data_IF_550084096444
#
_entry.id   IF_550084096444
#
_cell.length_a   1.000
_cell.length_b   1.000
_cell.length_c   1.000
_cell.angle_alpha   90.00
_cell.angle_beta   90.00
_cell.angle_gamma   90.00
#
_symmetry.space_group_name_H-M   'P 1'
#
loop_
_entity.id
_entity.type
_entity.pdbx_description
1 polymer ?
#
# COMPACT_ATOMS: atom_id res chain seq x y z
N UNK A 1 30.11 14.90 10.37
CA UNK A 1 28.99 14.31 9.74
C UNK A 1 27.79 14.25 10.00
N UNK A 2 27.22 13.77 11.38
CA UNK A 2 25.80 13.88 11.91
C UNK A 2 25.06 15.24 11.95
N UNK A 3 25.34 16.71 11.43
CA UNK A 3 24.62 17.95 10.91
C UNK A 3 24.09 17.89 9.77
N UNK A 4 24.87 17.40 8.43
CA UNK A 4 24.28 17.37 7.45
C UNK A 4 22.92 15.97 7.26
N UNK A 5 23.24 15.01 8.12
CA UNK A 5 22.20 14.04 7.97
C UNK A 5 21.02 14.30 8.53
N UNK A 6 21.10 14.76 9.98
CA UNK A 6 19.87 15.32 10.24
C UNK A 6 19.16 16.02 9.63
N UNK A 7 19.81 17.20 8.61
CA UNK A 7 19.19 17.92 7.66
C UNK A 7 18.78 17.62 6.68
N UNK A 8 19.14 16.20 6.45
CA UNK A 8 18.79 15.92 5.07
C UNK A 8 17.06 15.17 5.20
N UNK A 9 17.06 14.01 6.64
CA UNK A 9 15.68 13.87 6.81
C UNK A 9 15.05 14.95 7.31
N UNK A 10 15.59 16.24 7.99
CA UNK A 10 14.33 16.86 8.01
C UNK A 10 13.40 17.51 6.71
N UNK A 11 14.24 17.27 5.56
CA UNK A 11 14.00 18.03 4.32
C UNK A 11 12.79 16.86 3.75
N UNK A 12 13.41 15.60 3.91
CA UNK A 12 12.57 14.61 3.58
C UNK A 12 10.85 14.43 4.40
N UNK A 13 10.92 14.41 5.34
CA UNK A 13 9.74 14.63 5.93
C UNK A 13 9.01 15.69 5.74
N UNK A 14 9.57 17.38 5.45
CA UNK A 14 8.53 18.28 5.19
C UNK A 14 8.21 17.78 3.34
N UNK A 15 8.98 17.24 2.86
CA UNK A 15 8.64 17.08 1.33
C UNK A 15 7.11 15.59 1.54
N UNK A 16 7.69 14.89 2.20
CA UNK A 16 6.41 13.61 2.60
C UNK A 16 5.02 14.15 2.79
N UNK A 17 5.18 14.98 4.17
CA UNK A 17 4.20 16.22 4.53
C UNK A 17 3.72 16.81 3.32
N UNK A 18 4.30 17.39 2.86
CA UNK A 18 3.42 18.49 1.93
C UNK A 18 2.72 17.37 0.72
N UNK A 19 3.38 16.46 0.16
CA UNK A 19 2.85 15.72 -0.73
C UNK A 19 1.57 15.28 -0.33
N UNK A 20 1.76 13.97 1.19
CA UNK A 20 0.06 14.05 1.68
C UNK A 20 -0.93 15.45 1.80
N UNK A 21 -0.39 16.03 1.74
CA UNK A 21 -1.13 17.31 2.03
C UNK A 21 -1.74 17.75 0.83
N UNK A 22 -0.88 17.70 -0.37
CA UNK A 22 -1.26 17.69 -1.69
C UNK A 22 -2.37 17.18 -1.66
N UNK A 23 -2.67 15.60 -1.67
CA UNK A 23 -3.27 14.66 -1.95
C UNK A 23 -4.83 14.78 -0.91
N UNK A 24 -4.53 15.51 0.15
CA UNK A 24 -5.56 16.30 0.88
C UNK A 24 -6.30 16.97 0.20
N UNK A 25 -5.85 17.82 -0.32
CA UNK A 25 -6.20 18.65 -0.85
C UNK A 25 -6.63 18.99 -2.07
N UNK A 26 -6.12 17.81 -2.85
CA UNK A 26 -7.53 17.50 -4.46
C UNK A 26 -8.34 16.87 -4.25
N UNK A 27 -8.46 16.34 -2.88
CA UNK A 27 -9.51 15.47 -2.78
C UNK A 27 -10.50 16.08 -1.88
N UNK A 28 -10.06 17.15 -1.39
CA UNK A 28 -11.00 18.21 -0.35
C UNK A 28 -12.07 18.06 -0.72
N UNK A 29 -13.40 18.41 -0.28
CA UNK A 29 -14.87 18.54 -0.69
C UNK A 29 -15.38 17.48 -0.89
N UNK A 30 -14.82 15.89 -0.95
CA UNK A 30 -15.44 14.75 -1.33
C UNK A 30 -14.95 14.24 0.67
N UNK A 31 -14.25 14.09 0.68
CA UNK A 31 -13.49 13.61 2.07
C UNK A 31 -13.81 14.56 3.41
N UNK A 32 -14.53 14.37 4.80
CA UNK A 32 -14.45 15.03 5.74
C UNK A 32 -13.01 14.77 6.80
N UNK A 33 -12.33 15.76 7.24
CA UNK A 33 -10.94 16.07 7.66
C UNK A 33 -10.45 15.01 8.53
N UNK A 34 -11.26 13.86 9.43
CA UNK A 34 -10.85 13.00 10.22
C UNK A 34 -11.11 11.46 9.89
N UNK A 35 -11.65 11.31 8.60
CA UNK A 35 -11.82 9.86 7.96
C UNK A 35 -10.89 9.82 6.97
N UNK A 36 -10.46 11.61 6.63
CA UNK A 36 -9.83 11.29 5.44
C UNK A 36 -8.16 10.94 5.85
N UNK A 37 -8.20 11.23 7.16
CA UNK A 37 -6.61 10.78 7.50
C UNK A 37 -6.50 9.18 7.54
N UNK A 38 -7.44 8.52 7.94
CA UNK A 38 -7.44 6.98 8.27
C UNK A 38 -7.61 6.33 6.91
N UNK A 39 -8.13 6.48 6.15
CA UNK A 39 -8.39 6.50 4.90
C UNK A 39 -6.95 6.20 3.71
N UNK A 40 -5.95 7.76 4.55
CA UNK A 40 -4.83 7.79 3.41
C UNK A 40 -3.59 7.29 4.28
N UNK A 41 -4.08 6.58 6.01
CA UNK A 41 -3.05 6.03 6.57
C UNK A 41 -3.18 4.20 5.62
N UNK A 42 -4.24 4.37 5.34
CA UNK A 42 -4.97 2.48 5.28
C UNK A 42 -4.27 2.21 3.63
N UNK A 43 -4.19 3.38 2.92
CA UNK A 43 -3.82 3.08 1.47
C UNK A 43 -2.04 3.50 1.78
N UNK A 44 -1.67 4.59 2.24
CA UNK A 44 -0.06 4.05 2.71
C UNK A 44 0.56 2.98 3.08
N UNK A 45 -0.08 2.21 4.20
CA UNK A 45 -0.20 0.94 4.39
C UNK A 45 -0.20 0.28 3.59
N UNK A 46 -0.94 -0.46 2.62
CA UNK A 46 -1.25 -1.40 1.70
C UNK A 46 -0.38 -0.68 0.87
N UNK A 47 0.42 0.48 -0.01
CA UNK A 47 1.55 0.66 -0.70
C UNK A 47 2.74 -0.38 0.03
N UNK A 48 2.73 0.03 1.57
CA UNK A 48 4.17 -0.49 2.08
C UNK A 48 4.36 -2.10 2.23
N UNK A 49 3.30 -2.44 2.48
CA UNK A 49 3.09 -4.26 2.29
C UNK A 49 3.20 -4.64 1.43
N UNK A 50 2.51 -3.93 0.44
CA UNK A 50 2.63 -4.31 -1.07
C UNK A 50 4.34 -4.57 -1.17
N UNK A 51 4.97 -3.36 -0.79
CA UNK A 51 6.17 -3.02 -1.24
C UNK A 51 7.40 -4.13 -0.51
N UNK A 52 7.03 -4.19 0.33
CA UNK A 52 7.71 -5.44 1.43
C UNK A 52 7.27 -6.85 1.15
N UNK A 53 6.06 -7.15 0.78
CA UNK A 53 6.41 -8.42 0.26
C UNK A 53 7.10 -8.98 -1.12
N UNK A 54 7.23 -7.84 -2.19
CA UNK A 54 8.16 -7.71 -3.39
C UNK A 54 9.08 -8.00 -3.20
N UNK A 55 9.58 -6.81 -2.16
CA UNK A 55 10.91 -6.83 -1.69
C UNK A 55 11.84 -8.54 -1.21
N UNK A 56 10.60 -8.70 -0.25
CA UNK A 56 11.27 -10.05 0.05
C UNK A 56 11.28 -11.35 -1.15
N UNK A 57 10.04 -11.62 -1.83
CA UNK A 57 10.60 -12.30 -2.98
C UNK A 57 11.52 -12.24 -4.03
N UNK A 58 11.62 -10.97 -4.20
CA UNK A 58 12.79 -10.48 -5.32
C UNK A 58 14.57 -10.70 -4.34
N UNK A 59 14.72 -9.89 -3.63
CA UNK A 59 15.83 -10.31 -2.54
C UNK A 59 16.16 -11.68 -2.66
N UNK A 60 15.54 -12.62 -2.20
CA UNK A 60 15.01 -14.28 -1.99
C UNK A 60 15.92 -14.91 -3.25
N UNK A 61 15.01 -14.75 -4.58
CA UNK A 61 15.10 -15.17 -5.58
C UNK A 61 16.91 -14.63 -6.26
N UNK A 62 16.91 -13.35 -5.92
CA UNK A 62 18.02 -12.81 -6.59
C UNK A 62 19.04 -13.27 -6.19
N UNK A 63 19.29 -13.68 -4.98
CA UNK A 63 20.59 -14.13 -3.98
C UNK A 63 20.52 -15.96 -4.62
N UNK A 64 19.44 -16.22 -5.02
CA UNK A 64 19.20 -17.57 -5.50
C UNK A 64 20.03 -17.52 -6.95
N UNK A 65 20.49 -16.44 -7.52
CA UNK A 65 20.91 -16.50 -8.34
C UNK A 65 20.09 -15.63 -9.82
N UNK A 66 18.48 -15.41 -9.83
CA UNK A 66 18.00 -15.35 -11.36
C UNK A 66 17.39 -13.61 -10.41
N UNK A 67 18.50 -12.87 -11.06
CA UNK A 67 18.77 -11.75 -10.98
C UNK A 67 17.53 -10.85 -11.95
N UNK A 68 16.86 -11.79 -12.75
CA UNK A 68 15.93 -11.57 -13.78
C UNK A 68 14.21 -10.99 -12.82
N UNK A 69 14.37 -11.94 -12.01
CA UNK A 69 13.10 -12.09 -11.35
C UNK A 69 12.13 -10.74 -10.85
N UNK A 70 11.33 -10.67 -11.28
CA UNK A 70 10.27 -9.80 -10.26
C UNK A 70 8.63 -10.26 -9.98
N UNK A 71 8.49 -10.59 -8.28
CA UNK A 71 7.55 -10.92 -7.95
C UNK A 71 5.67 -10.38 -8.79
N UNK A 72 6.46 -9.08 -8.55
CA UNK A 72 5.02 -8.10 -9.69
C UNK A 72 4.63 -8.43 -10.80
N UNK A 73 5.08 -9.37 -11.73
CA UNK A 73 5.25 -9.99 -12.89
C UNK A 73 4.72 -11.10 -12.95
N UNK A 74 5.15 -11.66 -11.69
CA UNK A 74 4.12 -13.33 -11.28
C UNK A 74 2.89 -13.58 -11.78
N UNK A 75 2.36 -14.66 -12.43
CA UNK A 75 1.10 -15.34 -12.27
C UNK A 75 0.57 -15.08 -11.03
N UNK A 76 -1.34 -14.86 -10.39
CA UNK A 76 -1.52 -15.47 -9.48
C UNK A 76 -1.34 -16.78 -9.20
N UNK A 77 -1.88 -17.43 -9.95
CA UNK A 77 -2.13 -18.87 -9.93
C UNK A 77 -0.27 -19.45 -9.66
N UNK A 78 0.78 -19.21 -9.90
CA UNK A 78 2.24 -19.15 -9.88
C UNK A 78 2.51 -18.91 -8.17
N UNK A 79 2.18 -17.29 -7.89
CA UNK A 79 2.48 -17.23 -6.49
C UNK A 79 1.59 -18.01 -5.65
N UNK A 80 0.21 -18.37 -6.01
CA UNK A 80 -0.77 -18.90 -4.75
C UNK A 80 0.30 -20.55 -4.88
N UNK A 81 0.72 -21.27 -6.04
CA UNK A 81 1.23 -22.82 -5.74
C UNK A 81 3.07 -22.31 -4.89
N UNK A 82 3.64 -21.81 -5.44
CA UNK A 82 4.99 -21.03 -5.35
C UNK A 82 5.37 -20.51 -4.04
N UNK A 83 4.61 -19.96 -3.88
CA UNK A 83 5.23 -18.84 -2.77
C UNK A 83 4.23 -19.18 -1.31
N UNK A 84 2.69 -19.18 -1.48
CA UNK A 84 2.14 -18.66 -0.48
C UNK A 84 2.11 -19.55 0.59
N UNK A 85 2.33 -20.60 0.54
CA UNK A 85 2.57 -21.64 1.84
C UNK A 85 3.46 -21.63 3.12
N UNK A 86 4.74 -20.86 2.39
CA UNK A 86 5.65 -20.41 3.59
C UNK A 86 5.62 -18.79 4.00
N UNK A 87 4.84 -18.27 2.67
CA UNK A 87 4.75 -17.12 2.85
C UNK A 87 4.30 -16.24 4.32
N UNK A 88 3.05 -16.41 4.61
CA UNK A 88 1.81 -16.17 6.00
C UNK A 88 2.98 -17.21 7.06
N UNK A 89 3.37 -18.14 7.08
CA UNK A 89 4.34 -18.26 7.91
C UNK A 89 5.24 -17.42 8.53
N UNK A 90 6.32 -16.60 7.61
CA UNK A 90 7.27 -15.98 7.84
C UNK A 90 7.34 -14.21 7.51
N UNK A 91 5.75 -14.14 6.74
CA UNK A 91 5.73 -12.32 7.09
C UNK A 91 4.27 -12.08 7.76
N UNK A 92 3.26 -13.41 7.92
CA UNK A 92 1.84 -12.56 8.81
C UNK A 92 1.05 -12.78 7.94
N UNK A 93 1.64 -12.60 6.46
CA UNK A 93 0.18 -11.87 5.54
C UNK A 93 0.62 -12.67 4.05
N UNK A 94 -0.45 -13.10 2.87
CA UNK A 94 -0.25 -12.70 1.86
C UNK A 94 -0.67 -11.99 0.66
N UNK A 95 -0.28 -11.19 0.05
CA UNK A 95 -0.61 -10.50 -1.12
C UNK A 95 -0.50 -11.17 -3.00
N UNK A 96 -1.12 -11.50 -3.67
CA UNK A 96 -1.18 -12.23 -4.68
C UNK A 96 -0.73 -10.90 -6.10
N UNK A 97 -0.19 -11.37 -6.79
CA UNK A 97 1.08 -10.42 -7.69
C UNK A 97 -0.07 -9.25 -8.42
N UNK A 98 -1.26 -9.83 -8.77
CA UNK A 98 -2.70 -8.89 -9.21
C UNK A 98 -2.71 -7.80 -8.43
N UNK A 99 -2.94 -8.24 -7.02
CA UNK A 99 -3.36 -7.38 -5.96
C UNK A 99 -2.12 -6.29 -4.82
N UNK A 100 -1.02 -6.20 -6.35
CA UNK A 100 0.28 -5.22 -5.12
C UNK A 100 -0.18 -3.99 -6.09
N UNK A 101 -0.49 -2.53 -4.77
CA UNK A 101 -0.48 -1.65 -5.01
C UNK A 101 0.18 -0.90 -6.15
N UNK A 102 1.32 -1.47 -6.61
CA UNK A 102 2.05 -0.89 -8.10
C UNK A 102 1.08 -1.54 -9.14
N UNK A 103 0.58 -2.16 -8.98
CA UNK A 103 0.09 -3.12 -10.12
C UNK A 103 -1.70 -2.99 -9.91
N UNK A 104 -2.31 -2.68 -8.58
CA UNK A 104 -3.35 -2.16 -8.76
C UNK A 104 -3.47 -0.34 -9.31
N UNK A 105 -2.58 0.08 -9.08
CA UNK A 105 -2.44 1.90 -9.60
C UNK A 105 -2.05 1.75 -11.43
N UNK A 106 -1.28 0.79 -11.55
CA UNK A 106 -1.04 0.83 -12.97
C UNK A 106 -3.00 0.65 -13.91
N UNK A 107 -3.69 0.24 -13.26
CA UNK A 107 -4.71 -0.20 -14.12
C UNK A 107 -6.22 0.89 -13.78
N UNK A 108 -6.09 1.22 -12.70
CA UNK A 108 -6.62 1.86 -11.77
C UNK A 108 -7.87 3.23 -12.22
N UNK A 109 -7.31 3.93 -13.13
CA UNK A 109 -7.94 4.32 -14.22
C UNK A 109 -9.12 4.12 -15.40
N UNK A 110 -8.83 2.88 -15.68
CA UNK A 110 -9.56 1.94 -16.17
C UNK A 110 -10.84 1.11 -15.47
N UNK A 111 -10.53 0.70 -14.29
CA UNK A 111 -11.30 0.13 -13.85
C UNK A 111 -12.26 0.74 -12.88
N UNK A 112 -13.66 0.23 -13.63
CA UNK A 112 -14.95 0.51 -13.84
C UNK A 112 -15.40 -0.11 -12.08
N UNK A 113 -14.75 -1.02 -11.22
CA UNK A 113 -15.00 -1.41 -10.29
C UNK A 113 -13.60 -1.20 -9.13
N UNK A 114 -12.97 -0.55 -9.20
CA UNK A 114 -11.95 -0.31 -8.72
C UNK A 114 -12.44 -0.15 -7.22
N UNK A 115 -13.35 0.89 -6.58
CA UNK A 115 -13.94 0.38 -5.21
C UNK A 115 -14.15 -1.06 -4.72
N UNK A 116 -14.97 -1.54 -5.72
CA UNK A 116 -15.17 -2.97 -4.90
C UNK A 116 -13.90 -4.00 -4.92
N UNK A 117 -12.93 -4.00 -6.04
CA UNK A 117 -12.00 -4.78 -6.27
C UNK A 117 -11.09 -4.27 -4.81
N UNK A 118 -10.46 -3.12 -4.77
CA UNK A 118 -10.05 -2.85 -3.47
C UNK A 118 -10.46 -3.18 -2.23
N UNK A 119 -11.31 -2.86 -1.44
CA UNK A 119 -12.05 -4.07 -0.88
C UNK A 119 -12.14 -5.32 -0.98
N UNK A 120 -12.29 -5.95 -2.24
CA UNK A 120 -11.79 -7.33 -2.06
C UNK A 120 -10.28 -7.52 -2.12
N UNK A 121 -9.60 -6.76 -2.34
CA UNK A 121 -8.03 -7.05 -1.81
C UNK A 121 -7.64 -6.89 -0.53
N UNK A 122 -8.22 -5.73 0.53
CA UNK A 122 -7.91 -5.79 1.20
C UNK A 122 -8.78 -6.92 2.56
N UNK A 123 -9.58 -7.58 2.11
CA UNK A 123 -10.73 -8.99 2.69
C UNK A 123 -9.55 -9.59 2.09
N UNK A 124 -8.53 -10.30 1.26
CA UNK A 124 -7.96 -10.83 0.88
C UNK A 124 -6.68 -11.06 1.20
N UNK A 125 -6.15 -9.96 1.61
CA UNK A 125 -4.98 -9.77 2.86
C UNK A 125 -5.70 -10.05 4.02
N UNK A 126 -6.23 -9.64 4.49
CA UNK A 126 -6.73 -10.27 6.19
C UNK A 126 -6.78 -11.19 6.03
N UNK A 127 -7.69 -12.29 5.37
CA UNK A 127 -8.11 -13.64 5.10
C UNK A 127 -7.04 -14.44 5.03
N UNK A 128 -5.88 -13.76 4.73
CA UNK A 128 -4.62 -14.52 3.99
C UNK A 128 -3.68 -15.46 5.57
N UNK A 129 -4.27 -14.26 6.54
CA UNK A 129 -3.65 -14.69 7.81
C UNK A 129 -4.49 -15.90 8.71
N UNK A 130 -5.89 -16.04 8.24
CA UNK A 130 -6.76 -16.75 9.03
C UNK A 130 -6.39 -18.17 9.43
N UNK A 131 -6.04 -18.48 10.74
CA UNK A 131 -5.44 -19.86 11.29
C UNK A 131 -3.87 -19.60 11.44
N UNK A 132 -3.12 -18.66 11.17
CA UNK A 132 -2.16 -18.49 11.48
C UNK A 132 -1.68 -17.62 12.67
N UNK A 133 -0.70 -17.43 13.40
CA UNK A 133 -0.27 -16.87 14.84
C UNK A 133 -0.59 -15.52 14.26
N UNK A 134 -0.55 -14.42 13.44
CA UNK A 134 -0.84 -13.73 12.79
C UNK A 134 -2.02 -12.80 12.90
N UNK A 135 -3.08 -13.67 12.66
CA UNK A 135 -4.29 -13.70 12.46
C UNK A 135 -4.64 -12.05 13.28
N UNK A 136 -4.72 -12.71 14.50
CA UNK A 136 -4.99 -11.44 15.45
C UNK A 136 -4.33 -9.89 15.24
N UNK A 137 -3.51 -10.10 14.75
CA UNK A 137 -2.48 -8.54 14.17
C UNK A 137 -2.78 -8.30 12.92
N UNK A 138 -3.38 -8.97 11.92
CA UNK A 138 -3.87 -8.44 10.62
C UNK A 138 -5.32 -7.98 10.44
N UNK A 139 -5.98 -9.00 11.19
CA UNK A 139 -7.77 -8.85 10.77
C UNK A 139 -8.12 -7.27 11.37
N UNK A 140 -8.99 -6.94 10.30
CA UNK A 140 -9.32 -5.37 11.11
C UNK A 140 -8.18 -4.34 10.65
N UNK A 141 -7.38 -4.93 10.01
CA UNK A 141 -6.39 -4.00 9.90
C UNK A 141 -6.46 -2.85 8.73
N UNK A 142 -7.60 -3.07 7.51
CA UNK A 142 -8.36 -1.88 6.85
C UNK A 142 -9.97 -1.44 7.28
N UNK A 143 -10.07 -1.91 8.20
CA UNK A 143 -11.40 -1.67 8.99
C UNK A 143 -11.95 -0.15 8.95
N UNK A 144 -10.94 0.96 8.93
CA UNK A 144 -11.21 2.25 8.41
C UNK A 144 -10.82 2.89 7.24
N UNK A 145 -10.81 1.50 6.06
CA UNK A 145 -10.80 2.16 4.60
C UNK A 145 -12.17 1.74 4.17
N UNK A 146 -13.16 2.65 4.46
CA UNK A 146 -13.92 2.02 3.53
C UNK A 146 -14.11 2.84 1.71
N UNK A 147 -14.07 1.66 1.28
CA UNK A 147 -14.03 2.34 -0.23
C UNK A 147 -15.43 2.39 -0.95
N UNK A 148 -16.28 2.42 -0.13
CA UNK A 148 -17.51 2.72 -0.95
C UNK A 148 -18.29 3.70 -0.23
N UNK A 149 -17.74 4.62 1.09
CA UNK A 149 -18.20 5.55 1.29
C UNK A 149 -18.30 6.45 1.04
N UNK A 150 -19.94 7.17 0.39
CA UNK A 150 -20.09 8.12 0.08
C UNK A 150 -19.66 9.62 0.13
N UNK A 151 -18.67 9.52 0.68
CA UNK A 151 -17.85 10.45 1.03
C UNK A 151 -16.58 10.43 -0.06
N UNK A 152 -16.37 9.50 -0.45
CA UNK A 152 -15.49 9.35 -1.56
C UNK A 152 -16.19 9.85 -3.02
N UNK A 153 -17.54 10.06 -2.83
CA UNK A 153 -18.57 10.23 -3.96
C UNK A 153 -19.82 9.55 -4.21
N UNK A 154 -21.03 10.39 -4.53
CA UNK A 154 -22.01 9.76 -4.13
C UNK A 154 -22.10 8.27 -5.64
N UNK A 155 -21.48 8.73 -6.87
CA UNK A 155 -21.95 7.50 -7.49
C UNK A 155 -20.19 6.68 -7.84
N UNK A 156 -20.85 5.23 -8.12
CA UNK A 156 -19.90 4.79 -8.44
C UNK A 156 -18.56 5.44 -9.41
N UNK A 157 -18.93 5.55 -10.28
CA UNK A 157 -17.65 6.12 -10.89
C UNK A 157 -16.98 7.93 -10.38
N UNK A 158 -17.27 8.69 -9.49
CA UNK A 158 -17.41 9.42 -8.62
C UNK A 158 -16.59 8.80 -7.53
N UNK A 159 -16.80 7.78 -6.99
CA UNK A 159 -15.80 6.98 -5.71
C UNK A 159 -14.74 6.19 -6.54
N UNK A 160 -14.66 5.79 -7.85
CA UNK A 160 -13.48 5.28 -8.64
C UNK A 160 -12.72 6.64 -9.18
N UNK A 161 -13.05 7.71 -9.30
CA UNK A 161 -11.78 8.28 -9.53
C UNK A 161 -11.79 9.64 -8.72
N UNK A 162 -12.13 9.87 -7.40
CA UNK A 162 -11.54 9.79 -5.65
C UNK A 162 -10.57 8.79 -5.78
N UNK A 163 -10.52 7.75 -5.75
CA UNK A 163 -9.58 6.41 -5.04
C UNK A 163 -8.44 6.29 -6.25
N UNK A 164 -8.58 6.40 -7.67
CA UNK A 164 -7.47 6.61 -8.08
C UNK A 164 -6.79 8.10 -8.15
N UNK A 165 -7.35 8.99 -7.95
CA UNK A 165 -6.39 9.97 -7.86
C UNK A 165 -5.37 9.82 -6.17
N UNK A 166 -6.36 9.54 -5.37
CA UNK A 166 -5.58 8.64 -4.20
C UNK A 166 -4.54 8.13 -4.47
N UNK A 167 -4.39 6.81 -5.25
CA UNK A 167 -3.31 5.74 -5.12
C UNK A 167 -2.28 6.21 -6.06
N UNK A 168 -2.65 7.27 -7.31
CA UNK A 168 -1.87 7.40 -7.66
C UNK A 168 -0.84 8.94 -7.10
N UNK A 169 -1.87 9.66 -6.10
CA UNK A 169 -1.06 10.82 -5.33
C UNK A 169 -0.10 9.67 -4.76
N UNK A 170 -0.64 8.96 -3.53
CA UNK A 170 0.43 7.96 -2.99
C UNK A 170 1.42 7.45 -3.51
N UNK A 171 1.80 6.59 -4.81
CA UNK A 171 2.48 6.34 -5.74
C UNK A 171 3.62 7.08 -6.38
N UNK A 172 3.18 8.61 -6.72
CA UNK A 172 3.92 9.45 -6.58
C UNK A 172 4.67 10.00 -5.23
N UNK A 173 4.43 9.29 -4.64
CA UNK A 173 5.63 9.76 -3.10
C UNK A 173 6.86 9.06 -3.46
N UNK A 174 7.50 9.60 -3.28
CA UNK A 174 9.23 8.91 -3.34
C UNK A 174 9.64 8.62 -1.32
N UNK A 175 9.20 6.98 -1.40
CA UNK A 175 10.26 7.12 0.25
C UNK A 175 11.52 6.48 0.57
N UNK A 176 12.19 6.65 -1.48
CA UNK A 176 13.33 5.91 -0.99
C UNK A 176 13.43 4.22 -0.96
N UNK A 177 14.78 4.14 -1.38
CA UNK A 177 15.04 2.55 -1.81
C UNK A 177 14.49 1.44 -0.36
N UNK A 178 13.92 0.52 -0.44
CA UNK A 178 13.19 -0.18 0.83
C UNK A 178 14.04 -1.13 1.10
N UNK A 179 15.40 -1.17 0.59
CA UNK A 179 16.48 -1.52 1.27
C UNK A 179 17.40 -0.98 2.29
N UNK A 180 17.30 0.47 1.76
CA UNK A 180 17.52 1.43 2.57
C UNK A 180 17.54 2.13 4.04
N UNK A 181 15.83 2.53 3.73
CA UNK A 181 15.23 3.16 4.52
C UNK A 181 13.96 2.12 4.92
N UNK A 182 14.31 1.84 6.13
CA UNK A 182 13.59 0.75 6.79
C UNK A 182 12.22 1.59 8.25
N UNK A 183 11.24 1.22 7.60
CA UNK A 183 9.97 1.41 8.57
C UNK A 183 10.42 3.15 8.41
N UNK A 184 11.10 3.84 9.10
CA UNK A 184 10.99 5.64 9.54
C UNK A 184 10.20 6.17 8.39
N UNK A 185 10.30 6.15 7.06
CA UNK A 185 9.65 6.94 6.31
C UNK A 185 7.96 6.76 6.33
N UNK A 186 7.58 5.56 6.61
CA UNK A 186 6.45 4.99 6.66
C UNK A 186 5.69 5.76 8.06
N UNK A 187 6.67 4.98 9.40
CA UNK A 187 6.47 5.54 10.70
C UNK A 187 6.27 7.17 10.73
N UNK A 188 6.74 7.60 10.28
CA UNK A 188 6.86 9.43 10.72
C UNK A 188 5.55 9.99 9.16
N UNK A 189 4.95 9.15 7.95
CA UNK A 189 3.42 9.49 7.52
C UNK A 189 3.05 8.91 8.81
N UNK A 190 3.29 8.13 9.03
CA UNK A 190 2.00 7.42 9.80
C UNK A 190 1.61 8.71 12.00
N UNK A 191 2.72 9.14 12.07
CA UNK A 191 2.79 10.05 12.77
C UNK A 191 2.24 11.48 12.58
N UNK A 192 2.47 11.72 11.60
CA UNK A 192 2.30 13.02 11.17
C UNK A 192 0.73 13.25 10.30
N UNK A 193 -0.02 12.23 10.50
CA UNK A 193 -1.10 11.91 10.05
C UNK A 193 -1.81 11.73 11.19
#
# INVERSE_FOLDING_TARGET
MAKVEGNKEGLQRAELHRKIWAIADEVRGSVDGWDFKQFILGILFYRFISENITAFFNIAEHEAGDLSFNYAELSDEEALRDFKPNTVEDKGFFILPSQLFENVVKTAKENENLNIDLANIFSAIEGSAQGFASEDDIKGLFEDVDTSSNRLGVTVAEKNACLTKILQGIAAIDFGNFEENEIDAFGDAYEFL
#
